data_IF_681592213088
#
_entry.id   IF_681592213088
#
_cell.length_a   1.000
_cell.length_b   1.000
_cell.length_c   1.000
_cell.angle_alpha   90.00
_cell.angle_beta   90.00
_cell.angle_gamma   90.00
#
_symmetry.space_group_name_H-M   'P 1'
#
loop_
_entity.id
_entity.type
_entity.pdbx_description
1 polymer ?
#
# COMPACT_ATOMS: atom_id res chain seq x y z
N UNK A 1 15.74 -13.14 -15.06
CA UNK A 1 15.30 -14.44 -14.08
C UNK A 1 14.24 -14.72 -13.56
N UNK A 2 13.84 -15.51 -13.05
CA UNK A 2 12.76 -16.29 -12.33
C UNK A 2 12.61 -15.37 -11.09
N UNK A 3 11.45 -14.65 -10.76
CA UNK A 3 10.77 -13.79 -9.75
C UNK A 3 9.16 -14.50 -9.34
N UNK A 4 9.11 -14.64 -7.77
CA UNK A 4 8.01 -14.88 -7.16
C UNK A 4 7.49 -14.07 -6.98
N UNK A 5 6.09 -13.44 -6.66
CA UNK A 5 5.54 -12.01 -6.12
C UNK A 5 4.46 -12.69 -5.74
N UNK A 6 4.70 -11.54 -4.41
CA UNK A 6 3.23 -11.88 -3.92
C UNK A 6 2.81 -10.74 -3.23
N UNK A 7 1.64 -10.34 -3.56
CA UNK A 7 0.50 -9.06 -3.36
C UNK A 7 -0.51 -9.83 -2.18
N UNK A 8 -0.44 -8.62 -0.97
CA UNK A 8 -1.46 -9.12 -0.31
C UNK A 8 -2.37 -7.49 -0.31
N UNK A 9 -3.75 -7.79 -0.73
CA UNK A 9 -4.93 -6.67 -0.57
C UNK A 9 -5.52 -6.81 0.58
N UNK A 10 -5.73 -5.74 1.44
CA UNK A 10 -6.72 -5.99 2.52
C UNK A 10 -7.84 -4.95 2.54
N UNK A 11 -9.09 -5.70 2.61
CA UNK A 11 -10.17 -5.03 2.68
C UNK A 11 -10.84 -4.85 4.12
N UNK A 12 -11.95 -3.95 4.23
CA UNK A 12 -13.01 -3.72 5.36
C UNK A 12 -14.11 -5.15 4.78
N UNK A 13 -14.12 -5.67 5.53
CA UNK A 13 -15.34 -6.52 5.22
C UNK A 13 -16.31 -6.67 6.18
N UNK A 14 -16.73 -5.50 6.83
CA UNK A 14 -17.89 -5.17 7.93
C UNK A 14 -18.59 -3.86 6.79
N UNK A 15 -18.38 -3.09 5.90
CA UNK A 15 -18.77 -2.15 5.21
C UNK A 15 -18.00 -2.22 3.86
N UNK A 16 -16.87 -3.00 3.11
CA UNK A 16 -16.51 -3.01 1.89
C UNK A 16 -17.24 -3.68 1.22
N UNK A 17 -18.54 -3.21 0.50
CA UNK A 17 -19.30 -4.02 -0.54
C UNK A 17 -18.37 -4.65 -1.68
N UNK A 18 -17.41 -4.51 -2.58
CA UNK A 18 -17.01 -4.73 -3.80
C UNK A 18 -16.11 -6.24 -3.20
N UNK A 19 -16.40 -7.45 -4.09
CA UNK A 19 -15.43 -8.51 -3.27
C UNK A 19 -13.88 -8.71 -3.69
N UNK A 20 -12.99 -9.07 -3.36
CA UNK A 20 -11.38 -9.39 -4.27
C UNK A 20 -11.79 -9.94 -5.29
N UNK A 21 -10.62 -9.20 -6.44
CA UNK A 21 -10.89 -9.69 -7.95
C UNK A 21 -10.40 -10.90 -7.54
N UNK A 22 -11.10 -11.36 -8.49
CA UNK A 22 -10.17 -13.19 -9.05
C UNK A 22 -11.12 -13.50 -10.23
N UNK A 23 -9.88 -13.37 -11.03
CA UNK A 23 -8.61 -12.98 -11.43
C UNK A 23 -8.42 -11.06 -10.68
N UNK A 24 -7.46 -10.89 -10.09
CA UNK A 24 -6.66 -9.90 -9.92
C UNK A 24 -6.09 -9.54 -11.66
N UNK A 25 -6.15 -8.48 -12.19
CA UNK A 25 -5.36 -8.42 -13.75
C UNK A 25 -3.76 -7.51 -13.20
N UNK A 26 -2.93 -8.09 -13.66
CA UNK A 26 -1.51 -7.55 -13.20
C UNK A 26 -0.80 -7.37 -14.27
N UNK A 27 -0.71 -5.70 -14.80
CA UNK A 27 0.49 -5.01 -15.31
C UNK A 27 2.22 -5.77 -15.47
N UNK A 28 2.71 -5.82 -16.44
CA UNK A 28 4.21 -5.76 -16.19
C UNK A 28 4.74 -5.28 -17.58
N UNK A 29 5.38 -3.75 -16.81
CA UNK A 29 5.83 -3.10 -18.10
C UNK A 29 7.18 -2.56 -17.77
N UNK A 30 7.71 -2.05 -19.26
CA UNK A 30 9.25 -1.92 -19.05
C UNK A 30 9.62 -0.69 -18.33
N UNK A 31 11.00 -0.15 -18.40
CA UNK A 31 11.39 1.09 -17.89
C UNK A 31 10.84 2.44 -18.89
N UNK A 32 10.64 1.97 -20.09
CA UNK A 32 9.76 3.07 -21.23
C UNK A 32 8.11 2.66 -20.67
N UNK A 33 7.83 1.94 -20.29
CA UNK A 33 6.17 1.78 -20.03
C UNK A 33 5.62 1.34 -20.82
N UNK A 34 6.61 0.28 -21.93
CA UNK A 34 5.55 -0.58 -22.84
C UNK A 34 5.19 -2.08 -21.86
N UNK A 35 4.14 -2.61 -22.01
CA UNK A 35 3.32 -3.47 -21.94
C UNK A 35 4.65 -5.17 -22.45
N UNK A 36 5.36 -5.54 -20.88
CA UNK A 36 5.71 -6.80 -21.74
C UNK A 36 5.14 -8.16 -21.49
N UNK A 37 3.73 -7.99 -20.22
CA UNK A 37 3.24 -9.16 -20.08
C UNK A 37 1.92 -8.44 -19.09
N UNK A 38 1.14 -9.36 -19.46
CA UNK A 38 -0.25 -9.32 -18.88
C UNK A 38 -1.03 -10.18 -17.67
N UNK A 39 -0.96 -10.70 -16.76
CA UNK A 39 -1.41 -11.84 -15.88
C UNK A 39 -2.89 -11.56 -15.15
N UNK A 40 -3.50 -12.73 -15.76
CA UNK A 40 -4.59 -13.19 -14.27
C UNK A 40 -3.93 -13.74 -13.55
N UNK A 41 -4.82 -13.71 -12.30
CA UNK A 41 -3.96 -14.11 -10.76
C UNK A 41 -5.01 -14.10 -10.32
N UNK A 42 -5.06 -15.62 -9.67
CA UNK A 42 -6.66 -16.17 -8.39
C UNK A 42 -6.07 -16.06 -7.47
N UNK A 43 -6.75 -15.50 -7.21
CA UNK A 43 -6.64 -15.18 -5.66
C UNK A 43 -6.49 -16.71 -4.41
N UNK A 44 -4.90 -16.69 -3.81
CA UNK A 44 -5.40 -17.63 -2.81
C UNK A 44 -6.36 -17.85 -1.36
N UNK A 45 -6.41 -18.51 -0.51
CA UNK A 45 -7.45 -18.20 0.31
C UNK A 45 -7.08 -17.43 1.53
N UNK A 46 -7.94 -16.27 1.26
CA UNK A 46 -7.81 -15.26 2.06
C UNK A 46 -7.83 -15.99 3.66
N UNK A 47 -7.51 -15.25 4.49
CA UNK A 47 -7.72 -15.06 6.49
C UNK A 47 -8.65 -13.88 6.18
N UNK A 48 -9.35 -13.64 8.02
CA UNK A 48 -10.32 -12.91 8.18
C UNK A 48 -8.30 -12.61 9.25
N UNK A 49 -8.29 -10.98 9.25
CA UNK A 49 -7.68 -10.54 10.62
C UNK A 49 -8.16 -9.73 10.85
N UNK A 50 -8.75 -10.79 12.35
CA UNK A 50 -9.11 -9.89 13.90
C UNK A 50 -8.39 -8.99 13.95
N UNK A 51 -8.45 -7.73 14.88
CA UNK A 51 -7.26 -7.17 15.40
C UNK A 51 -6.56 -7.86 16.49
N UNK A 52 -5.72 -8.39 16.78
CA UNK A 52 -5.29 -8.57 18.48
C UNK A 52 -6.24 -7.48 19.45
N UNK A 53 -6.45 -7.59 20.33
CA UNK A 53 -6.89 -6.89 21.31
C UNK A 53 -5.30 -6.07 21.85
N UNK A 54 -5.74 -4.50 21.40
CA UNK A 54 -4.56 -3.91 21.51
C UNK A 54 -4.80 -3.85 22.94
N UNK A 55 -3.74 -3.95 23.69
CA UNK A 55 -4.12 -3.62 25.36
C UNK A 55 -3.52 -2.38 25.50
N UNK A 56 -4.53 -1.51 25.35
CA UNK A 56 -4.25 -0.25 25.36
C UNK A 56 -5.87 0.62 25.72
N UNK A 57 -5.75 1.36 27.14
CA UNK A 57 -6.89 2.18 27.95
C UNK A 57 -8.06 2.60 27.66
N UNK A 58 -7.09 3.24 25.97
CA UNK A 58 -8.17 4.07 25.39
C UNK A 58 -8.84 3.64 24.25
N UNK A 59 -8.80 2.25 24.32
CA UNK A 59 -9.70 1.95 22.76
C UNK A 59 -10.14 0.75 23.41
N UNK A 60 -11.55 1.34 22.71
CA UNK A 60 -12.93 0.30 22.91
C UNK A 60 -13.09 -0.16 21.64
N UNK A 61 -12.73 -1.29 20.96
CA UNK A 61 -13.01 -1.61 19.86
C UNK A 61 -14.63 -1.45 19.58
N UNK A 62 -14.75 -0.55 18.24
CA UNK A 62 -16.06 -0.75 17.82
C UNK A 62 -16.51 -2.54 17.20
N UNK A 63 -17.54 -2.24 17.53
CA UNK A 63 -18.24 -4.29 17.78
C UNK A 63 -18.03 -4.47 16.32
N UNK A 64 -17.71 -3.72 15.18
CA UNK A 64 -18.08 -4.58 14.06
C UNK A 64 -16.86 -4.45 13.17
N UNK A 65 -15.67 -4.24 13.85
CA UNK A 65 -14.23 -4.02 13.04
C UNK A 65 -13.79 -5.46 12.19
N UNK A 66 -13.75 -5.26 10.74
CA UNK A 66 -13.39 -6.57 10.40
C UNK A 66 -12.39 -6.20 9.07
N UNK A 67 -11.22 -7.26 8.99
CA UNK A 67 -10.35 -7.11 7.63
C UNK A 67 -10.64 -8.69 7.44
N UNK A 68 -10.55 -8.21 6.18
CA UNK A 68 -9.76 -9.48 5.11
C UNK A 68 -8.45 -9.16 4.29
N UNK A 69 -7.96 -10.52 3.86
CA UNK A 69 -6.70 -10.14 3.53
C UNK A 69 -6.58 -11.32 2.54
N UNK A 70 -6.73 -10.99 0.74
CA UNK A 70 -6.89 -11.66 -0.28
C UNK A 70 -4.99 -11.68 -0.36
N UNK A 71 -4.44 -12.63 -1.08
CA UNK A 71 -3.19 -13.15 -1.16
C UNK A 71 -3.39 -13.41 -2.56
N UNK A 72 -2.25 -13.14 -3.11
CA UNK A 72 -2.07 -13.19 -4.83
C UNK A 72 -0.34 -13.65 -5.24
N UNK A 73 -0.35 -15.09 -5.44
CA UNK A 73 0.92 -15.37 -5.59
C UNK A 73 1.14 -16.26 -7.38
N UNK A 74 2.31 -15.69 -7.52
CA UNK A 74 2.42 -16.08 -9.69
C UNK A 74 4.29 -15.68 -9.49
N UNK A 75 4.46 -16.87 -10.18
CA UNK A 75 5.84 -16.30 -10.98
C UNK A 75 6.06 -15.51 -12.41
N UNK A 76 7.13 -14.96 -12.79
CA UNK A 76 7.29 -14.45 -13.69
C UNK A 76 8.40 -14.58 -14.28
N UNK A 77 8.97 -14.77 -15.37
CA UNK A 77 10.37 -14.94 -16.06
C UNK A 77 10.78 -13.42 -16.58
N UNK A 78 11.79 -12.93 -16.16
CA UNK A 78 11.97 -11.25 -16.68
C UNK A 78 13.28 -11.52 -17.59
N UNK A 79 13.06 -11.32 -18.86
CA UNK A 79 14.79 -11.06 -19.25
C UNK A 79 15.16 -9.80 -18.44
N UNK A 80 16.87 -10.32 -18.26
CA UNK A 80 18.02 -8.73 -18.02
C UNK A 80 17.52 -7.99 -18.67
N UNK A 81 17.62 -6.63 -17.73
CA UNK A 81 17.18 -5.29 -18.56
C UNK A 81 18.46 -4.28 -17.89
N UNK A 82 18.60 -3.58 -18.26
CA UNK A 82 19.30 -2.89 -17.80
C UNK A 82 18.69 -1.41 -16.76
N UNK A 83 17.47 -1.67 -17.03
CA UNK A 83 16.27 -0.92 -16.61
C UNK A 83 15.35 -1.48 -15.31
N UNK A 84 14.62 -0.95 -15.33
CA UNK A 84 13.38 -1.48 -14.00
C UNK A 84 12.31 -2.02 -14.91
N UNK A 85 11.37 -2.49 -14.34
CA UNK A 85 10.46 -3.65 -14.58
C UNK A 85 9.75 -3.20 -13.81
N UNK A 86 8.53 -2.83 -14.07
CA UNK A 86 7.15 -2.58 -12.83
C UNK A 86 6.46 -3.51 -13.07
N UNK A 87 5.94 -3.99 -11.89
CA UNK A 87 5.06 -4.79 -11.85
C UNK A 87 3.67 -3.91 -10.72
N UNK A 88 2.39 -3.69 -11.63
CA UNK A 88 1.06 -2.54 -11.28
C UNK A 88 -0.03 -3.80 -11.14
N UNK A 89 -0.86 -3.22 -10.20
CA UNK A 89 -1.93 -3.72 -9.60
C UNK A 89 -3.10 -2.41 -9.44
N UNK A 90 -3.97 -2.13 -10.27
CA UNK A 90 -5.09 -1.36 -9.83
C UNK A 90 -6.22 -1.73 -9.33
N UNK A 91 -6.84 -1.00 -8.95
CA UNK A 91 -8.33 -1.25 -8.01
C UNK A 91 -9.42 0.40 -7.36
N UNK A 92 -9.92 0.75 -8.03
CA UNK A 92 -10.71 1.52 -7.12
C UNK A 92 -12.30 0.82 -6.45
N UNK A 93 -12.95 1.36 -5.57
CA UNK A 93 -12.38 2.51 -5.69
C UNK A 93 -12.00 3.00 -4.06
N UNK A 94 -11.29 4.04 -3.17
CA UNK A 94 -10.88 3.72 -1.52
C UNK A 94 -12.30 4.07 -0.77
N UNK A 95 -12.10 3.76 0.37
CA UNK A 95 -13.56 4.01 1.59
C UNK A 95 -13.96 5.08 0.88
N UNK A 96 -15.16 5.78 1.16
CA UNK A 96 -15.86 7.18 0.87
C UNK A 96 -15.65 7.55 2.83
N UNK A 97 -14.99 7.09 3.52
CA UNK A 97 -14.97 7.50 4.52
C UNK A 97 -13.71 8.24 5.37
N UNK A 98 -12.63 7.92 3.84
CA UNK A 98 -11.33 8.62 3.84
C UNK A 98 -11.20 9.97 4.01
N UNK A 99 -10.68 10.58 4.87
CA UNK A 99 -10.93 12.24 5.11
C UNK A 99 -9.66 12.80 4.95
N UNK A 100 -8.37 12.62 4.33
CA UNK A 100 -7.03 13.40 4.18
C UNK A 100 -6.89 13.37 2.63
N UNK A 101 -7.94 12.55 1.89
CA UNK A 101 -7.89 13.14 0.14
C UNK A 101 -8.78 13.32 -0.74
N UNK A 102 -8.98 13.73 -1.44
CA UNK A 102 -10.08 14.56 -2.15
C UNK A 102 -10.74 13.48 -3.14
N UNK A 103 -11.94 13.44 -3.24
CA UNK A 103 -12.83 11.90 -3.81
C UNK A 103 -12.71 10.95 -3.68
N UNK A 104 -12.42 10.43 -2.32
CA UNK A 104 -11.96 9.02 -2.38
C UNK A 104 -12.90 7.79 -2.41
N UNK A 105 -13.93 7.88 -2.89
CA UNK A 105 -14.99 7.08 -3.88
C UNK A 105 -15.04 7.07 -5.33
N UNK A 106 -14.16 7.85 -5.48
CA UNK A 106 -13.65 8.08 -7.08
C UNK A 106 -12.76 8.02 -7.03
N UNK A 107 -11.66 7.73 -6.16
CA UNK A 107 -10.12 7.35 -6.17
C UNK A 107 -9.62 5.84 -6.27
N UNK A 108 -9.45 5.44 -7.10
CA UNK A 108 -8.93 4.01 -7.11
C UNK A 108 -7.34 3.94 -6.25
N UNK A 109 -6.83 2.67 -5.71
CA UNK A 109 -5.35 2.41 -5.70
C UNK A 109 -3.99 1.90 -7.08
N UNK A 110 -3.49 2.39 -7.12
CA UNK A 110 -2.31 1.53 -7.93
C UNK A 110 -1.41 1.14 -6.58
N UNK A 111 -1.12 -0.36 -6.41
CA UNK A 111 -0.20 -1.37 -6.12
C UNK A 111 0.92 -1.64 -7.45
N UNK A 112 2.27 -0.72 -6.62
CA UNK A 112 3.07 -0.93 -7.96
C UNK A 112 4.60 -1.72 -7.44
N UNK A 113 5.48 -2.66 -7.93
CA UNK A 113 6.46 -3.02 -7.34
C UNK A 113 7.98 -3.14 -8.22
N UNK A 114 8.86 -2.84 -8.30
CA UNK A 114 10.13 -2.68 -8.88
C UNK A 114 11.05 -3.47 -8.74
N UNK A 115 11.43 -4.35 -10.24
CA UNK A 115 11.44 -5.24 -10.17
C UNK A 115 13.17 -4.95 -11.28
N UNK A 116 14.50 -4.99 -10.67
CA UNK A 116 15.97 -4.47 -11.52
C UNK A 116 16.27 -6.45 -12.06
N UNK A 117 15.99 -6.55 -13.15
CA UNK A 117 16.28 -8.11 -13.43
C UNK A 117 17.58 -8.04 -13.93
N UNK A 118 18.74 -8.05 -13.47
CA UNK A 118 20.08 -8.23 -13.67
C UNK A 118 20.86 -9.80 -14.08
N UNK A 119 21.47 -10.24 -14.66
CA UNK A 119 21.83 -11.15 -14.98
C UNK A 119 22.74 -11.55 -13.79
N UNK A 120 23.47 -10.19 -13.15
CA UNK A 120 24.68 -10.60 -12.01
C UNK A 120 23.85 -11.06 -10.42
N UNK A 121 22.85 -10.26 -10.47
CA UNK A 121 22.64 -9.82 -8.72
C UNK A 121 21.16 -10.39 -8.80
N UNK A 122 20.97 -11.50 -7.90
CA UNK A 122 19.42 -11.87 -7.43
C UNK A 122 18.83 -10.63 -6.84
N UNK A 123 17.95 -10.12 -6.58
CA UNK A 123 17.12 -8.93 -5.66
C UNK A 123 16.26 -9.55 -4.86
N UNK A 124 15.83 -9.30 -3.94
CA UNK A 124 14.16 -9.63 -3.11
C UNK A 124 13.99 -8.10 -2.37
N UNK A 125 12.61 -7.73 -2.94
CA UNK A 125 12.42 -6.65 -2.61
C UNK A 125 12.12 -6.33 -0.74
N UNK A 126 12.25 -5.37 0.08
CA UNK A 126 12.23 -5.11 1.35
C UNK A 126 10.70 -6.09 1.82
N UNK A 127 10.67 -6.61 2.93
CA UNK A 127 9.63 -6.73 3.53
C UNK A 127 9.31 -6.63 4.92
N UNK A 128 8.08 -5.95 5.29
CA UNK A 128 7.61 -4.83 6.98
C UNK A 128 7.25 -5.98 7.19
N UNK A 129 7.92 -5.68 8.69
CA UNK A 129 7.97 -6.81 10.14
C UNK A 129 6.72 -7.22 10.36
N UNK A 130 5.95 -5.97 10.72
CA UNK A 130 4.56 -5.72 11.16
C UNK A 130 3.61 -5.02 10.30
N UNK A 131 2.50 -5.45 10.14
CA UNK A 131 1.17 -4.17 10.03
C UNK A 131 0.96 -3.17 11.06
N UNK A 132 0.90 -2.01 10.90
CA UNK A 132 0.45 -0.87 11.04
C UNK A 132 -0.97 -1.24 11.96
N UNK A 133 -0.83 -0.89 13.41
CA UNK A 133 -2.12 -0.91 14.02
C UNK A 133 -3.63 -0.19 13.31
N UNK A 134 -4.56 -0.89 13.26
CA UNK A 134 -5.35 -0.69 12.25
C UNK A 134 -6.33 1.11 13.07
N UNK A 135 -5.73 1.09 14.11
CA UNK A 135 -6.22 2.22 15.10
C UNK A 135 -5.41 3.00 16.09
N UNK A 136 -5.32 3.98 15.74
CA UNK A 136 -4.49 4.92 16.96
C UNK A 136 -5.02 5.87 17.47
N UNK A 137 -4.86 5.78 19.23
CA UNK A 137 -5.63 6.62 19.86
C UNK A 137 -5.27 8.51 19.63
N UNK A 138 -6.22 9.13 19.76
CA UNK A 138 -6.46 10.57 19.48
C UNK A 138 -5.93 10.80 20.71
N UNK A 139 -5.03 11.96 20.40
CA UNK A 139 -3.98 12.71 20.87
C UNK A 139 -2.89 12.07 22.03
N UNK A 140 -3.01 11.32 21.24
CA UNK A 140 -1.72 10.13 22.62
C UNK A 140 -0.76 9.74 21.37
N UNK A 141 0.62 9.75 21.84
CA UNK A 141 2.04 9.55 21.14
C UNK A 141 1.53 8.16 20.65
N UNK A 142 1.83 8.09 19.77
CA UNK A 142 2.24 6.72 19.01
C UNK A 142 3.85 6.38 18.44
N UNK A 143 3.96 5.09 18.82
CA UNK A 143 5.21 4.34 18.45
C UNK A 143 5.05 3.37 17.39
N UNK A 144 5.34 3.27 16.48
CA UNK A 144 5.51 1.81 15.92
C UNK A 144 6.57 1.08 14.87
N UNK A 145 7.27 -0.03 15.27
CA UNK A 145 8.17 -0.40 14.74
C UNK A 145 7.44 -0.83 13.23
N UNK A 146 7.79 0.13 12.06
CA UNK A 146 7.22 -0.55 10.69
C UNK A 146 8.78 -0.44 9.84
N UNK A 147 9.60 -1.29 10.29
CA UNK A 147 10.89 -1.52 10.03
C UNK A 147 10.25 -2.62 9.09
N UNK A 148 11.43 -3.19 7.67
CA UNK A 148 11.36 -4.47 6.71
C UNK A 148 12.88 -4.97 6.97
N UNK A 149 12.39 -5.73 6.57
CA UNK A 149 14.11 -7.54 6.60
C UNK A 149 13.80 -7.21 5.32
N UNK A 150 15.75 -7.57 4.55
CA UNK A 150 15.62 -7.45 3.52
C UNK A 150 16.65 -8.92 3.25
N UNK A 151 16.04 -10.03 2.50
CA UNK A 151 17.11 -11.03 2.26
C UNK A 151 18.32 -11.04 1.98
N UNK A 152 18.35 -9.99 1.14
CA UNK A 152 20.12 -9.79 0.68
C UNK A 152 20.50 -8.80 0.98
N UNK A 153 20.37 -8.39 2.46
CA UNK A 153 21.01 -8.20 3.62
C UNK A 153 21.10 -6.47 3.21
N UNK A 154 20.25 -5.91 1.93
CA UNK A 154 20.66 -4.69 1.32
C UNK A 154 20.31 -3.48 2.36
N UNK A 155 21.26 -2.40 2.77
CA UNK A 155 20.70 -1.52 3.28
C UNK A 155 18.98 -0.72 3.29
N UNK A 156 18.15 -0.66 3.80
CA UNK A 156 17.04 -0.15 3.32
C UNK A 156 16.86 1.39 3.78
N UNK A 157 15.98 2.01 2.94
CA UNK A 157 15.77 3.43 3.46
C UNK A 157 14.07 3.30 3.77
N UNK A 158 13.67 4.11 4.75
CA UNK A 158 12.24 4.82 4.75
C UNK A 158 12.06 5.85 4.77
N UNK A 159 10.86 6.57 4.13
CA UNK A 159 10.13 7.76 3.68
C UNK A 159 8.82 7.41 3.89
N UNK A 160 7.85 8.91 4.19
CA UNK A 160 6.35 8.73 3.95
C UNK A 160 6.68 9.30 2.10
N UNK A 161 5.46 8.90 1.59
CA UNK A 161 5.49 8.78 0.14
C UNK A 161 3.88 8.90 -0.43
N UNK A 162 3.22 9.78 -1.58
CA UNK A 162 2.12 9.96 -1.57
C UNK A 162 1.17 8.65 -2.21
N UNK A 163 0.56 8.34 -1.74
CA UNK A 163 0.08 6.80 -2.09
C UNK A 163 -0.54 7.34 -3.44
N UNK A 164 -0.19 6.16 -4.98
CA UNK A 164 -0.57 6.30 -6.33
C UNK A 164 -2.40 5.91 -5.92
N UNK A 165 -3.11 6.83 -6.73
CA UNK A 165 -4.16 6.74 -7.58
C UNK A 165 -4.41 5.51 -8.53
N UNK A 166 -5.19 5.72 -9.26
CA UNK A 166 -5.45 4.70 -10.34
C UNK A 166 -6.67 3.25 -10.63
N UNK A 167 -7.25 3.71 -11.66
CA UNK A 167 -8.60 3.27 -12.00
C UNK A 167 -9.53 4.21 -11.45
N UNK A 168 -10.88 3.63 -12.06
CA UNK A 168 -11.74 5.16 -11.51
C UNK A 168 -12.86 4.39 -11.52
N UNK A 169 -14.27 4.74 -11.03
CA UNK A 169 -15.50 4.29 -11.21
C UNK A 169 -16.09 3.94 -12.66
N UNK A 170 -15.81 4.25 -14.46
CA UNK A 170 -15.85 4.01 -15.39
C UNK A 170 -14.79 2.33 -15.50
N UNK A 171 -13.96 2.45 -14.63
CA UNK A 171 -13.20 1.29 -15.24
C UNK A 171 -12.15 1.00 -13.99
N UNK A 172 -13.08 0.37 -13.03
CA UNK A 172 -12.80 -0.34 -11.51
C UNK A 172 -11.20 -0.79 -11.27
N UNK A 173 -11.18 -2.01 -12.17
CA UNK A 173 -10.29 -3.02 -12.34
C UNK A 173 -9.67 -2.97 -14.02
N UNK A 174 -8.91 -1.75 -14.02
CA UNK A 174 -8.19 -1.60 -15.38
C UNK A 174 -7.32 -2.67 -15.87
N UNK A 175 -7.50 -2.99 -16.97
CA UNK A 175 -7.16 -4.69 -17.58
C UNK A 175 -5.95 -4.02 -18.55
N UNK A 176 -4.59 -4.22 -18.17
CA UNK A 176 -3.50 -4.48 -19.07
C UNK A 176 -3.97 -4.45 -20.57
N UNK A 177 -3.59 -3.60 -21.43
CA UNK A 177 -2.18 -2.54 -21.35
C UNK A 177 -3.34 -1.28 -20.60
N UNK A 178 -4.21 -0.88 -20.70
CA UNK A 178 -4.92 0.39 -20.03
C UNK A 178 -4.31 0.46 -18.71
N UNK A 179 -4.30 2.12 -18.24
CA UNK A 179 -3.86 2.71 -17.39
C UNK A 179 -2.36 2.23 -17.08
N UNK A 180 -1.53 2.10 -17.78
CA UNK A 180 -0.26 1.83 -17.95
C UNK A 180 0.89 2.79 -17.12
N UNK A 181 2.00 2.83 -16.62
CA UNK A 181 2.84 3.80 -15.62
C UNK A 181 2.70 5.27 -17.07
N UNK A 182 3.18 6.13 -16.41
CA UNK A 182 3.38 6.63 -14.83
C UNK A 182 2.07 6.99 -14.39
N UNK A 183 1.97 6.38 -12.83
CA UNK A 183 0.59 6.50 -12.30
C UNK A 183 0.81 8.12 -11.56
N UNK A 184 -0.40 8.62 -11.51
CA UNK A 184 -1.01 9.68 -10.63
C UNK A 184 -0.59 9.60 -9.04
N UNK A 185 -0.50 10.41 -8.41
CA UNK A 185 -0.59 10.44 -6.88
C UNK A 185 -1.92 10.84 -6.61
N UNK A 186 -2.55 10.24 -5.31
CA UNK A 186 -3.71 10.95 -4.61
C UNK A 186 -3.74 12.38 -4.41
N UNK A 187 -4.63 12.94 -4.64
CA UNK A 187 -4.57 14.64 -3.80
C UNK A 187 -4.97 14.39 -2.68
N UNK A 188 -4.07 15.12 -1.74
CA UNK A 188 -4.74 15.21 -0.10
C UNK A 188 -5.55 16.87 -0.26
N UNK A 189 -6.64 16.54 0.67
CA UNK A 189 -7.71 17.02 0.75
C UNK A 189 -6.85 18.37 2.46
N UNK A 190 -6.75 19.53 1.94
CA UNK A 190 -6.01 20.82 2.96
C UNK A 190 -6.90 20.39 4.37
N UNK A 191 -5.98 20.20 5.57
CA UNK A 191 -4.26 20.66 5.01
C UNK A 191 -4.22 20.03 5.45
N UNK A 192 -4.46 18.39 4.50
CA UNK A 192 -3.71 17.24 4.79
C UNK A 192 -2.61 17.08 3.33
N UNK A 193 -1.06 16.88 4.11
CA UNK A 193 0.13 16.25 3.09
C UNK A 193 0.44 15.55 3.23
N UNK A 194 1.42 14.91 2.47
CA UNK A 194 2.59 14.30 2.63
C UNK A 194 3.48 14.03 4.08
N UNK A 195 3.52 15.51 4.46
CA UNK A 195 4.46 15.43 5.81
C UNK A 195 3.36 16.01 6.29
N UNK A 196 2.03 15.41 6.20
CA UNK A 196 1.17 15.38 7.23
C UNK A 196 -0.45 15.10 7.08
N UNK A 197 -0.30 13.48 7.17
CA UNK A 197 -1.27 12.39 6.69
C UNK A 197 -2.04 12.45 7.82
N UNK A 198 -2.25 12.88 9.01
CA UNK A 198 -3.17 12.65 9.85
C UNK A 198 -3.58 13.67 11.05
N UNK A 199 -3.21 14.88 10.71
CA UNK A 199 -3.48 16.05 11.61
C UNK A 199 -3.96 17.00 10.84
N UNK A 200 -5.36 17.25 11.25
CA UNK A 200 -6.40 17.96 10.75
C UNK A 200 -6.19 19.52 11.22
N UNK A 201 -5.76 19.83 12.06
CA UNK A 201 -4.44 20.99 12.82
C UNK A 201 -3.18 21.09 12.67
N UNK A 202 -2.84 22.06 11.96
CA UNK A 202 -1.38 22.46 12.53
C UNK A 202 -0.45 22.46 13.39
N UNK A 203 0.40 21.83 13.95
CA UNK A 203 1.08 22.41 15.44
C UNK A 203 1.28 21.20 16.78
N UNK A 204 0.85 19.54 16.29
CA UNK A 204 1.16 19.10 17.07
C UNK A 204 1.83 17.76 16.30
N UNK A 205 2.53 16.95 16.72
CA UNK A 205 3.60 16.09 16.34
C UNK A 205 2.69 15.64 15.01
N UNK A 206 3.11 15.68 13.69
CA UNK A 206 2.97 15.04 12.47
C UNK A 206 3.32 13.33 12.39
N UNK A 207 2.44 12.61 11.31
CA UNK A 207 3.44 11.57 11.05
C UNK A 207 4.73 11.46 10.82
N UNK A 208 5.56 11.02 11.39
CA UNK A 208 7.09 11.13 10.89
C UNK A 208 7.60 9.72 10.74
N UNK A 209 8.56 9.50 9.87
CA UNK A 209 9.18 8.00 10.14
C UNK A 209 11.04 8.07 10.10
N UNK A 210 11.77 7.43 10.69
CA UNK A 210 13.08 7.40 10.97
C UNK A 210 13.49 6.86 9.97
N UNK A 211 14.51 7.77 9.39
CA UNK A 211 14.86 6.84 7.82
C UNK A 211 15.56 6.37 7.85
N UNK A 212 16.23 5.24 8.93
CA UNK A 212 17.28 4.61 9.05
C UNK A 212 16.42 3.21 9.55
N UNK A 213 15.66 3.51 10.72
CA UNK A 213 15.42 2.43 11.66
C UNK A 213 14.09 2.23 11.26
N UNK A 214 12.77 2.87 10.64
CA UNK A 214 11.49 2.75 10.14
C UNK A 214 10.87 2.72 11.39
N UNK A 215 11.22 3.46 12.25
CA UNK A 215 9.92 3.78 13.25
C UNK A 215 9.11 4.81 13.09
N UNK A 216 7.94 4.80 12.96
CA UNK A 216 6.75 5.75 12.76
C UNK A 216 6.41 6.21 14.16
N UNK A 217 6.03 7.68 14.18
CA UNK A 217 5.75 8.09 15.50
C UNK A 217 4.26 9.36 14.52
N UNK A 218 3.94 9.85 15.57
CA UNK A 218 2.66 10.58 15.29
C UNK A 218 1.88 11.21 16.83
N UNK A 219 1.37 12.38 16.68
CA UNK A 219 0.51 12.28 17.65
C UNK A 219 -0.96 12.84 17.10
N UNK A 220 -1.93 12.41 16.57
CA UNK A 220 -2.95 12.25 16.01
C UNK A 220 -3.83 13.28 16.21
N UNK A 221 -4.48 13.94 16.18
CA UNK A 221 -5.17 15.21 16.99
C UNK A 221 -7.05 14.65 15.85
N UNK A 222 -6.75 14.34 14.89
CA UNK A 222 -8.23 14.30 14.34
C UNK A 222 -8.94 12.77 14.05
N UNK A 223 -10.17 12.89 14.56
CA UNK A 223 -11.02 11.50 14.52
C UNK A 223 -11.52 11.28 13.02
N UNK A 224 -11.13 10.17 12.44
CA UNK A 224 -11.65 10.20 11.39
C UNK A 224 -10.53 8.68 10.64
N UNK A 225 -10.95 8.24 9.10
CA UNK A 225 -9.66 7.18 8.75
C UNK A 225 -8.87 7.94 7.40
N UNK A 226 -7.48 7.13 7.39
CA UNK A 226 -6.85 8.16 6.63
C UNK A 226 -5.79 7.04 6.00
N UNK A 227 -5.76 7.63 4.69
CA UNK A 227 -4.63 6.97 3.90
C UNK A 227 -3.44 7.25 3.81
N UNK A 228 -2.57 6.54 4.38
CA UNK A 228 -0.86 7.10 4.53
C UNK A 228 -0.16 5.91 3.81
N UNK A 229 1.09 6.44 3.34
CA UNK A 229 2.02 5.77 2.53
C UNK A 229 3.19 5.70 3.17
N UNK A 230 4.18 4.73 3.35
CA UNK A 230 5.11 4.77 3.96
C UNK A 230 6.27 3.59 2.37
N UNK A 231 7.17 4.21 2.30
CA UNK A 231 8.24 3.79 1.27
C UNK A 231 8.93 3.24 1.91
N UNK A 232 9.67 1.95 1.31
CA UNK A 232 10.85 1.44 1.80
C UNK A 232 11.54 1.09 0.35
N UNK A 233 12.98 0.90 0.54
CA UNK A 233 14.10 1.57 -0.44
C UNK A 233 15.20 1.02 -0.27
N UNK A 234 15.75 0.22 -1.05
CA UNK A 234 17.00 -0.34 -1.12
C UNK A 234 18.19 0.25 -1.90
#
# INVERSE_FOLDING_TARGET
GNYRVTMYIYRDCANGVPPFDNPAYIGIYDQEYNLVNALQVFVQPYSILIPSTINNPCFIPPVNICYRRATYIFNVNLPPSPGVYYIAYQRCCRNNTINNIIGPDVTGATYVGEIRASSFFNNSSPRFKNLPPPFVCLNYPFVFDHSATDSNQDTIRYSLCTPLAGGDTLDPAPIPPFSAPPYNNVIFAPPYTVNNMLNGTPGIQPLSIDSITGILTATPNTIGQFVIGVCAKE
#
